data_IF_430108214574
#
_entry.id   IF_430108214574
#
_cell.length_a   1.000
_cell.length_b   1.000
_cell.length_c   1.000
_cell.angle_alpha   90.00
_cell.angle_beta   90.00
_cell.angle_gamma   90.00
#
_symmetry.space_group_name_H-M   'P 1'
#
loop_
_entity.id
_entity.type
_entity.pdbx_description
1 polymer ?
#
# COMPACT_ATOMS: atom_id res chain seq x y z
N UNK A 1 7.83 -11.17 -3.55
CA UNK A 1 7.93 -10.10 -2.66
C UNK A 1 9.13 -10.43 -1.82
N UNK A 2 10.57 -9.81 -1.50
CA UNK A 2 11.59 -10.24 -0.61
C UNK A 2 11.68 -9.36 -0.04
N UNK A 3 12.65 -9.18 1.40
CA UNK A 3 13.42 -8.16 1.94
C UNK A 3 14.70 -7.77 1.23
N UNK A 4 15.23 -6.32 1.43
CA UNK A 4 16.62 -6.26 0.46
C UNK A 4 17.80 -7.02 0.46
N UNK A 5 17.77 -8.17 1.99
CA UNK A 5 18.55 -9.05 2.29
C UNK A 5 18.30 -10.54 1.72
N UNK A 6 17.52 -10.30 0.93
CA UNK A 6 16.66 -11.43 -0.52
C UNK A 6 15.79 -12.55 0.47
N UNK A 7 15.61 -12.67 1.92
CA UNK A 7 14.73 -12.94 2.55
C UNK A 7 12.83 -13.57 1.59
N UNK A 8 12.46 -14.09 1.96
CA UNK A 8 10.77 -14.14 1.12
C UNK A 8 9.95 -12.89 2.39
N UNK A 9 9.41 -11.93 1.79
CA UNK A 9 8.72 -10.89 2.56
C UNK A 9 7.20 -12.14 3.21
N UNK A 10 7.25 -11.38 4.66
CA UNK A 10 6.96 -11.73 5.58
C UNK A 10 6.28 -10.80 6.52
N UNK A 11 4.71 -10.78 7.18
CA UNK A 11 4.43 -9.61 8.35
C UNK A 11 5.35 -9.30 9.32
N UNK A 12 6.58 -10.44 9.51
CA UNK A 12 7.67 -10.15 10.61
C UNK A 12 8.73 -9.07 9.85
N UNK A 13 9.04 -8.88 8.78
CA UNK A 13 9.72 -8.24 8.01
C UNK A 13 8.99 -6.59 8.32
N UNK A 14 8.28 -6.20 9.17
CA UNK A 14 7.71 -4.97 8.99
C UNK A 14 7.76 -4.52 10.09
N UNK A 15 8.97 -3.35 10.49
CA UNK A 15 9.45 -3.12 11.82
C UNK A 15 8.92 -1.91 11.87
N UNK A 16 9.08 -0.99 11.04
CA UNK A 16 8.64 0.58 10.85
C UNK A 16 7.64 0.73 11.17
N UNK A 17 7.24 1.35 12.43
CA UNK A 17 5.67 2.35 12.64
C UNK A 17 5.28 3.17 11.44
N UNK A 18 4.62 3.24 11.14
CA UNK A 18 4.21 4.10 10.48
C UNK A 18 2.16 4.28 10.87
N UNK A 19 1.67 5.82 11.41
CA UNK A 19 0.76 6.08 12.17
C UNK A 19 0.77 5.12 13.83
N UNK A 20 -0.39 5.09 13.91
CA UNK A 20 -0.83 4.32 15.34
C UNK A 20 -0.80 2.65 14.82
N UNK A 21 -1.81 2.47 13.77
CA UNK A 21 -2.18 1.10 13.27
C UNK A 21 -1.19 0.06 12.35
N UNK A 22 -0.20 0.62 11.55
CA UNK A 22 0.35 0.07 10.91
C UNK A 22 1.97 -0.48 11.22
N UNK A 23 2.47 -1.27 10.53
CA UNK A 23 3.76 -1.59 10.85
C UNK A 23 4.46 -2.02 9.36
N UNK A 24 5.27 -1.37 8.62
CA UNK A 24 5.56 -1.53 7.41
C UNK A 24 7.40 -2.05 7.24
N UNK A 25 8.09 -2.49 6.19
CA UNK A 25 9.11 -3.36 5.84
C UNK A 25 9.65 -1.73 5.54
N UNK A 26 11.16 -1.43 6.00
CA UNK A 26 11.79 -0.52 5.83
C UNK A 26 11.97 -0.06 4.88
N UNK A 27 12.09 -1.81 3.83
CA UNK A 27 12.48 -1.34 2.64
C UNK A 27 12.14 -3.14 2.14
N UNK A 28 11.85 -2.82 0.76
CA UNK A 28 11.59 -4.25 -0.04
C UNK A 28 12.32 -4.18 -1.77
N UNK A 29 12.60 -5.85 -1.77
CA UNK A 29 12.75 -6.18 -3.16
C UNK A 29 11.63 -6.77 -4.19
N UNK A 30 10.95 -6.20 -5.03
CA UNK A 30 10.12 -6.64 -5.97
C UNK A 30 10.91 -7.48 -7.33
N UNK A 31 10.07 -8.58 -7.88
CA UNK A 31 10.53 -8.51 -8.56
C UNK A 31 9.00 -9.25 -9.99
N UNK A 32 9.21 -8.59 -11.24
CA UNK A 32 7.96 -8.90 -11.86
C UNK A 32 8.78 -9.57 -12.98
N UNK A 33 8.31 -10.72 -13.51
CA UNK A 33 8.31 -11.37 -14.74
C UNK A 33 7.55 -10.52 -15.67
N UNK A 34 7.47 -11.19 -17.14
CA UNK A 34 6.18 -11.16 -18.33
C UNK A 34 5.97 -9.02 -18.17
N UNK A 35 6.30 -8.68 -17.52
CA UNK A 35 6.03 -6.99 -17.36
C UNK A 35 5.92 -6.50 -18.82
N UNK A 36 6.67 -7.15 -19.81
CA UNK A 36 6.86 -7.50 -21.39
C UNK A 36 6.98 -8.74 -21.77
N UNK A 37 6.72 -8.92 -22.82
CA UNK A 37 7.71 -10.16 -23.65
C UNK A 37 8.74 -10.44 -23.34
N UNK A 38 9.64 -11.49 -22.46
CA UNK A 38 10.48 -11.96 -22.45
C UNK A 38 11.68 -10.77 -21.25
N UNK A 39 10.72 -9.86 -20.45
CA UNK A 39 11.55 -9.23 -19.50
C UNK A 39 10.68 -9.09 -18.23
N UNK A 40 12.18 -9.16 -17.52
CA UNK A 40 12.03 -9.10 -16.07
C UNK A 40 12.56 -7.71 -15.82
N UNK A 41 12.22 -7.61 -14.41
CA UNK A 41 12.25 -6.11 -13.71
C UNK A 41 12.45 -6.69 -12.19
N UNK A 42 13.26 -6.06 -11.77
CA UNK A 42 13.88 -5.80 -10.41
C UNK A 42 13.54 -4.46 -9.83
N UNK A 43 12.51 -4.20 -8.43
CA UNK A 43 12.87 -2.98 -8.11
C UNK A 43 13.33 -3.25 -6.73
N UNK A 44 13.93 -2.20 -6.14
CA UNK A 44 14.33 -1.79 -4.83
C UNK A 44 13.79 -0.57 -4.19
N UNK A 45 13.29 -0.52 -2.91
CA UNK A 45 12.45 0.46 -2.57
C UNK A 45 12.27 0.72 -1.32
N UNK A 46 12.88 1.83 -0.65
CA UNK A 46 12.78 2.22 0.88
C UNK A 46 11.98 3.03 1.16
N UNK A 47 11.18 2.68 2.31
CA UNK A 47 10.03 3.97 2.92
C UNK A 47 11.03 5.46 3.01
N UNK A 48 10.80 6.51 2.89
CA UNK A 48 11.24 7.40 3.29
C UNK A 48 9.94 8.51 4.02
N UNK A 49 10.33 8.66 5.45
CA UNK A 49 9.40 9.18 6.22
C UNK A 49 8.77 10.76 6.37
N UNK A 50 9.95 11.45 5.43
CA UNK A 50 9.57 12.71 4.87
C UNK A 50 8.96 12.99 3.75
N UNK A 51 8.87 12.26 2.80
CA UNK A 51 8.23 11.82 2.08
C UNK A 51 7.26 10.86 1.74
N UNK A 52 6.52 9.89 3.27
CA UNK A 52 5.58 9.51 3.81
C UNK A 52 5.11 8.44 3.30
N UNK A 53 6.19 7.85 2.04
CA UNK A 53 5.99 6.89 0.95
C UNK A 53 7.13 5.97 0.49
N UNK A 54 6.67 5.01 0.11
CA UNK A 54 8.40 3.99 -0.58
C UNK A 54 9.09 5.20 -2.38
N UNK A 55 9.60 5.02 -2.12
CA UNK A 55 10.92 5.45 -2.57
C UNK A 55 11.73 4.16 -3.53
N UNK A 56 12.01 4.67 -4.72
CA UNK A 56 12.52 3.38 -5.46
C UNK A 56 13.48 4.17 -5.87
N UNK A 57 14.88 3.10 -5.41
CA UNK A 57 16.10 4.14 -5.55
C UNK A 57 17.02 2.77 -6.72
N UNK A 58 16.23 1.46 -6.91
CA UNK A 58 16.90 0.63 -7.69
C UNK A 58 15.48 -0.19 -8.43
N UNK A 59 15.97 -0.04 -10.01
CA UNK A 59 15.50 -0.44 -11.40
C UNK A 59 16.23 -0.92 -12.13
N UNK A 60 15.99 -2.80 -12.07
CA UNK A 60 16.95 -3.26 -12.69
C UNK A 60 15.88 -3.49 -13.90
N UNK A 61 16.57 -3.81 -14.88
CA UNK A 61 15.49 -4.74 -16.04
C UNK A 61 16.60 -5.78 -16.78
N UNK A 62 15.87 -6.79 -17.27
CA UNK A 62 16.66 -7.85 -17.83
C UNK A 62 15.46 -8.54 -18.21
N UNK A 63 16.55 -9.02 -19.69
CA UNK A 63 16.08 -9.64 -20.68
C UNK A 63 16.32 -11.13 -21.00
N UNK A 64 15.43 -12.35 -21.48
CA UNK A 64 15.71 -13.92 -21.29
C UNK A 64 15.36 -13.90 -22.91
N UNK A 65 15.98 -14.67 -23.87
CA UNK A 65 15.46 -14.87 -25.30
C UNK A 65 15.02 -13.98 -25.72
N UNK A 66 15.40 -12.39 -25.48
CA UNK A 66 15.01 -11.29 -26.08
C UNK A 66 15.83 -10.18 -26.28
N UNK A 67 15.74 -9.24 -27.27
CA UNK A 67 16.87 -7.80 -27.00
C UNK A 67 15.83 -6.92 -26.09
N UNK A 68 16.19 -5.76 -25.53
CA UNK A 68 15.90 -5.00 -24.94
C UNK A 68 15.39 -3.94 -25.77
N UNK A 69 14.16 -3.42 -25.99
CA UNK A 69 14.26 -2.79 -26.99
C UNK A 69 13.45 -1.30 -26.77
N UNK A 70 13.44 -0.05 -26.97
CA UNK A 70 12.63 1.28 -26.72
C UNK A 70 10.77 0.54 -26.54
N UNK A 71 10.73 -0.06 -27.18
CA UNK A 71 9.19 -0.36 -27.65
C UNK A 71 9.02 -1.04 -26.40
N UNK A 72 9.64 -2.04 -25.87
CA UNK A 72 9.09 -3.14 -24.90
C UNK A 72 9.31 -2.21 -23.19
N UNK A 73 10.09 -1.22 -23.19
CA UNK A 73 10.77 -0.58 -22.02
C UNK A 73 9.36 0.04 -21.95
N UNK A 74 8.72 0.55 -23.27
CA UNK A 74 7.62 1.69 -22.89
C UNK A 74 6.21 1.16 -22.06
N UNK A 75 6.16 -0.67 -22.09
CA UNK A 75 5.19 -1.46 -21.73
C UNK A 75 5.19 -2.16 -20.12
N UNK A 76 6.69 -1.45 -19.32
CA UNK A 76 6.83 -1.49 -18.16
C UNK A 76 6.07 -0.41 -17.43
N UNK A 77 4.97 -0.85 -16.70
CA UNK A 77 4.60 -0.18 -15.38
C UNK A 77 4.96 -0.31 -14.22
N UNK A 78 6.33 0.52 -13.82
CA UNK A 78 6.47 1.11 -12.28
C UNK A 78 5.45 0.74 -11.27
N UNK A 79 4.63 1.91 -11.81
CA UNK A 79 3.31 1.81 -10.83
C UNK A 79 2.75 0.44 -10.76
N UNK A 80 2.10 -0.55 -11.62
CA UNK A 80 1.63 -1.56 -11.95
C UNK A 80 2.43 -2.51 -10.46
N UNK A 81 3.60 -2.64 -10.67
CA UNK A 81 4.79 -3.52 -10.05
C UNK A 81 4.36 -3.29 -8.53
N UNK A 82 4.65 -1.54 -7.99
CA UNK A 82 4.84 -1.08 -6.72
C UNK A 82 3.44 -1.02 -6.22
N UNK A 83 2.51 -1.33 -6.56
CA UNK A 83 0.86 -1.49 -6.20
C UNK A 83 0.71 -3.03 -5.96
N UNK A 84 1.14 -3.61 -6.84
CA UNK A 84 0.96 -5.30 -6.52
C UNK A 84 2.01 -5.49 -5.41
N UNK A 85 3.15 -5.18 -5.37
CA UNK A 85 4.22 -5.25 -4.28
C UNK A 85 4.24 -4.58 -2.87
N UNK A 86 3.47 -3.39 -2.88
CA UNK A 86 3.27 -2.65 -1.66
C UNK A 86 2.44 -3.42 -0.64
N UNK A 87 1.69 -3.94 -0.67
CA UNK A 87 0.76 -4.81 -0.08
C UNK A 87 1.42 -5.91 0.82
N UNK A 88 2.40 -6.74 0.38
CA UNK A 88 3.14 -7.83 0.93
C UNK A 88 4.03 -7.31 1.79
N UNK A 89 4.44 -5.38 2.12
CA UNK A 89 5.37 -5.06 2.98
C UNK A 89 4.26 -4.05 3.87
N UNK A 90 3.26 -4.11 4.47
CA UNK A 90 2.14 -3.70 5.29
C UNK A 90 2.06 -4.75 5.81
N UNK A 91 2.00 -4.81 7.16
CA UNK A 91 1.91 -5.48 8.19
C UNK A 91 0.89 -5.39 9.11
N UNK A 92 -0.33 -5.33 9.49
CA UNK A 92 -1.43 -5.51 10.80
C UNK A 92 -1.70 -6.58 11.33
N UNK A 93 -2.67 -6.29 12.50
CA UNK A 93 -3.64 -7.25 13.03
C UNK A 93 -4.84 -6.68 13.25
N UNK A 94 -5.84 -7.02 13.27
CA UNK A 94 -7.51 -6.57 13.15
C UNK A 94 -7.93 -6.84 14.79
N UNK A 95 -6.96 -7.51 15.35
CA UNK A 95 -6.98 -7.31 17.05
C UNK A 95 -6.12 -6.23 18.04
N UNK A 96 -5.87 -6.16 19.45
CA UNK A 96 -5.09 -5.17 19.21
C UNK A 96 -4.04 -6.07 19.95
N UNK A 97 -3.61 -7.35 18.88
CA UNK A 97 -2.04 -7.69 18.80
C UNK A 97 -1.29 -7.21 18.44
N UNK A 98 -0.04 -7.84 18.12
CA UNK A 98 1.09 -7.27 17.51
C UNK A 98 0.52 -8.33 16.16
N UNK A 99 1.34 -7.52 14.72
CA UNK A 99 0.92 -7.82 13.29
C UNK A 99 0.57 -9.05 13.12
N UNK A 100 0.29 -10.02 12.85
CA UNK A 100 0.04 -11.07 12.77
C UNK A 100 -0.29 -11.65 10.72
N UNK A 101 -0.17 -10.54 10.17
CA UNK A 101 -0.77 -10.94 8.44
C UNK A 101 0.15 -9.45 7.64
N UNK A 102 0.08 -9.96 6.44
CA UNK A 102 0.10 -8.49 5.51
C UNK A 102 -1.33 -7.78 5.23
N UNK A 103 -1.08 -7.15 4.45
CA UNK A 103 -2.41 -6.84 3.90
C UNK A 103 -2.65 -7.13 2.87
N UNK A 104 -1.80 -8.16 2.03
CA UNK A 104 -1.86 -8.94 1.05
C UNK A 104 -2.61 -9.69 1.07
N UNK A 105 -2.27 -10.14 2.65
CA UNK A 105 -3.33 -11.93 2.80
C UNK A 105 -4.53 -10.99 3.55
N UNK A 106 -5.14 -10.24 3.62
CA UNK A 106 -6.45 -9.56 3.69
C UNK A 106 -7.23 -9.80 2.08
N UNK A 107 -6.72 -9.05 1.30
CA UNK A 107 -7.29 -8.75 -0.37
C UNK A 107 -7.14 -10.07 -1.03
N UNK A 108 -6.62 -10.94 -0.87
CA UNK A 108 -6.44 -11.97 -1.31
C UNK A 108 -7.38 -13.38 -1.10
N UNK A 109 -8.10 -12.62 0.31
CA UNK A 109 -9.08 -13.44 0.72
C UNK A 109 -10.29 -13.39 0.24
N UNK A 110 -11.03 -12.07 -0.46
CA UNK A 110 -12.37 -11.64 -0.53
C UNK A 110 -12.50 -10.47 -1.33
N UNK A 111 -10.98 -9.68 -1.69
CA UNK A 111 -11.25 -8.06 -2.09
C UNK A 111 -11.59 -7.40 -1.14
N UNK A 112 -11.79 -7.34 -0.24
CA UNK A 112 -11.96 -6.54 0.67
C UNK A 112 -10.67 -6.42 1.99
N UNK A 113 -10.43 -4.90 2.23
CA UNK A 113 -9.75 -5.42 3.76
C UNK A 113 -10.08 -5.59 4.77
N UNK A 114 -11.37 -5.12 4.81
CA UNK A 114 -12.14 -5.46 6.27
C UNK A 114 -13.33 -6.45 6.18
N UNK A 115 -13.68 -7.41 6.98
CA UNK A 115 -14.95 -8.05 7.11
C UNK A 115 -15.89 -7.06 6.85
N UNK A 116 -17.01 -7.80 5.98
CA UNK A 116 -18.54 -6.90 5.69
C UNK A 116 -18.70 -6.66 6.94
N UNK A 117 -19.17 -7.19 7.71
CA UNK A 117 -19.70 -6.96 9.77
C UNK A 117 -19.08 -6.00 9.94
N UNK A 118 -17.62 -5.61 9.76
CA UNK A 118 -16.85 -4.92 10.44
C UNK A 118 -16.96 -3.51 9.65
N UNK A 119 -16.92 -3.17 8.84
CA UNK A 119 -17.46 -2.15 7.30
C UNK A 119 -18.77 -1.62 7.74
N UNK A 120 -19.59 -2.77 7.82
CA UNK A 120 -21.01 -2.02 8.14
C UNK A 120 -21.12 -1.50 9.43
N UNK A 121 -20.39 -2.09 10.31
CA UNK A 121 -20.60 -2.03 12.21
C UNK A 121 -19.92 -0.37 11.77
N UNK A 122 -18.82 -0.03 11.41
CA UNK A 122 -17.98 1.04 11.33
C UNK A 122 -18.80 2.06 10.60
N UNK A 123 -19.54 1.86 9.37
CA UNK A 123 -20.63 2.82 8.98
C UNK A 123 -21.93 3.57 9.72
N UNK A 124 -22.18 2.65 10.72
CA UNK A 124 -23.02 3.10 11.08
C UNK A 124 -22.92 4.34 12.46
N UNK A 125 -23.36 5.35 12.64
CA UNK A 125 -23.39 6.69 13.87
C UNK A 125 -23.37 6.29 14.95
N UNK A 126 -22.33 6.64 15.62
CA UNK A 126 -21.92 6.16 16.85
C UNK A 126 -20.53 5.38 17.16
N UNK A 127 -19.84 5.31 16.86
CA UNK A 127 -18.86 4.49 16.38
C UNK A 127 -17.37 5.60 15.96
N UNK A 128 -17.36 6.37 16.34
CA UNK A 128 -16.43 7.68 16.13
C UNK A 128 -14.86 7.02 16.39
N UNK A 129 -14.64 5.92 17.40
CA UNK A 129 -13.04 5.33 17.62
C UNK A 129 -12.86 4.35 16.66
N UNK A 130 -13.63 3.17 16.19
CA UNK A 130 -13.55 2.22 15.86
C UNK A 130 -13.65 2.64 14.07
N UNK A 131 -14.23 3.79 13.44
CA UNK A 131 -14.03 4.32 12.48
C UNK A 131 -12.94 5.13 11.81
N UNK A 132 -11.88 6.33 13.46
CA UNK A 132 -10.77 6.75 12.94
C UNK A 132 -9.83 5.58 12.63
N UNK A 133 -9.97 4.08 13.65
CA UNK A 133 -9.07 3.12 13.15
C UNK A 133 -9.32 2.64 12.03
N UNK A 134 -10.37 2.19 11.27
CA UNK A 134 -10.59 1.49 9.63
C UNK A 134 -10.26 2.91 8.94
N UNK A 135 -10.33 4.26 8.99
CA UNK A 135 -10.37 5.21 8.70
C UNK A 135 -8.85 5.47 8.36
N UNK A 136 -7.47 5.53 9.49
CA UNK A 136 -6.37 5.00 9.35
C UNK A 136 -5.95 3.90 8.67
N UNK A 137 -6.29 2.82 9.13
CA UNK A 137 -5.48 1.46 8.14
C UNK A 137 -5.89 1.45 6.76
N UNK A 138 -6.93 1.93 6.51
CA UNK A 138 -7.65 2.06 4.79
C UNK A 138 -6.93 2.95 4.15
N UNK A 139 -6.55 4.02 5.02
CA UNK A 139 -5.76 4.93 4.72
C UNK A 139 -4.14 4.87 3.99
N UNK A 140 -3.57 4.32 5.56
CA UNK A 140 -2.26 3.71 5.37
C UNK A 140 -2.24 2.93 4.39
N UNK A 141 -2.97 2.01 3.85
CA UNK A 141 -2.63 0.75 2.85
C UNK A 141 -2.88 0.97 1.63
N UNK A 142 -3.74 1.97 1.44
CA UNK A 142 -4.09 2.69 -0.09
C UNK A 142 -3.26 3.71 -0.59
N UNK A 143 -2.79 5.09 0.57
CA UNK A 143 -1.03 5.60 0.07
C UNK A 143 -0.65 4.98 -0.10
N UNK A 144 0.39 3.98 1.01
CA UNK A 144 0.98 3.07 0.68
C UNK A 144 1.53 2.41 -0.46
N UNK A 145 0.43 2.14 -1.05
CA UNK A 145 0.07 1.25 -2.60
C UNK A 145 -0.04 1.95 -3.88
N UNK A 146 0.12 3.24 -3.60
CA UNK A 146 -0.10 4.44 -4.32
C UNK A 146 -1.52 4.59 -4.86
N UNK A 147 -2.45 4.29 -4.42
CA UNK A 147 -4.03 3.94 -4.30
C UNK A 147 -4.63 5.28 -3.90
N UNK A 148 -5.72 6.03 -4.45
CA UNK A 148 -6.25 7.09 -4.09
C UNK A 148 -7.50 6.85 -2.76
N UNK A 149 -6.66 7.31 -1.45
CA UNK A 149 -7.21 6.39 0.02
C UNK A 149 -8.50 6.97 0.08
N UNK A 150 -9.09 8.36 -0.30
CA UNK A 150 -10.23 8.61 -0.13
C UNK A 150 -11.56 7.72 -0.85
N UNK A 151 -10.79 7.39 -2.06
CA UNK A 151 -11.83 6.01 -3.03
C UNK A 151 -11.48 4.89 -2.55
N UNK A 152 -10.71 4.30 -1.84
CA UNK A 152 -10.18 3.35 -1.72
C UNK A 152 -11.18 3.16 -0.24
N UNK A 153 -11.63 4.23 0.40
CA UNK A 153 -11.98 4.22 1.92
C UNK A 153 -13.39 4.12 1.32
N UNK A 154 -14.34 4.98 0.50
CA UNK A 154 -15.53 4.95 0.23
C UNK A 154 -15.99 3.57 -0.24
N UNK A 155 -15.39 3.13 -1.37
CA UNK A 155 -15.70 1.50 -1.97
C UNK A 155 -15.33 0.66 -0.94
N UNK A 156 -14.46 0.51 0.44
CA UNK A 156 -14.11 -0.53 1.14
C UNK A 156 -15.44 -0.36 1.95
N UNK A 157 -16.15 1.02 2.65
CA UNK A 157 -16.91 0.90 3.90
C UNK A 157 -18.33 1.25 2.85
N UNK A 158 -18.42 1.08 1.87
CA UNK A 158 -19.37 1.47 1.13
C UNK A 158 -20.35 2.78 1.07
N UNK A 159 -19.50 4.03 1.74
CA UNK A 159 -19.62 5.39 1.76
C UNK A 159 -19.93 6.48 0.82
N UNK A 160 -20.50 7.44 0.97
CA UNK A 160 -20.28 8.98 -0.30
C UNK A 160 -18.75 9.31 -0.27
N UNK A 161 -18.05 9.41 -1.16
CA UNK A 161 -16.58 9.81 -0.97
C UNK A 161 -16.57 11.10 -0.51
N UNK A 162 -17.42 12.00 -0.55
CA UNK A 162 -17.55 13.58 0.86
C UNK A 162 -17.49 12.95 1.74
N UNK A 163 -18.17 12.14 2.39
CA UNK A 163 -17.80 11.39 4.04
C UNK A 163 -16.50 10.62 3.83
N UNK A 164 -16.14 9.67 3.47
CA UNK A 164 -14.76 9.74 3.42
C UNK A 164 -13.07 10.54 3.57
N UNK A 165 -13.71 11.52 2.47
CA UNK A 165 -12.75 12.90 2.35
C UNK A 165 -12.75 13.66 3.52
N UNK A 166 -14.02 14.04 4.58
CA UNK A 166 -14.39 14.27 6.03
C UNK A 166 -13.89 13.67 7.05
N UNK A 167 -13.63 12.32 7.08
CA UNK A 167 -12.84 11.27 7.98
C UNK A 167 -11.46 11.40 7.74
N UNK A 168 -10.78 11.49 6.30
CA UNK A 168 -9.72 11.43 6.17
C UNK A 168 -9.03 12.76 6.70
N UNK A 169 -9.94 13.93 6.52
CA UNK A 169 -9.93 15.20 7.22
C UNK A 169 -9.59 15.05 8.83
N UNK A 170 -10.66 14.83 9.36
CA UNK A 170 -10.76 14.72 11.09
C UNK A 170 -9.41 13.32 10.98
N UNK A 171 -9.54 12.21 10.80
CA UNK A 171 -8.17 11.42 11.22
C UNK A 171 -6.70 11.93 11.15
N UNK A 172 -6.71 13.08 9.87
CA UNK A 172 -5.33 13.80 9.54
C UNK A 172 -5.36 15.42 10.72
N UNK A 173 -6.08 15.75 11.21
CA UNK A 173 -6.14 16.45 12.33
C UNK A 173 -5.65 16.32 13.92
N UNK A 174 -6.08 14.96 13.96
CA UNK A 174 -6.05 14.22 15.07
C UNK A 174 -4.44 13.34 15.32
N UNK A 175 -3.65 13.78 14.01
CA UNK A 175 -2.14 13.25 14.05
C UNK A 175 -2.53 11.83 13.48
N UNK A 176 -3.66 11.09 13.27
CA UNK A 176 -3.42 9.11 12.75
C UNK A 176 -2.92 8.80 11.61
N UNK A 177 -2.61 10.26 10.80
CA UNK A 177 -1.90 9.58 9.51
C UNK A 177 -1.04 10.38 9.11
N UNK A 178 0.02 10.78 9.92
CA UNK A 178 1.26 10.85 10.48
C UNK A 178 2.23 10.11 9.72
N UNK A 179 2.75 10.48 9.27
CA UNK A 179 4.00 9.22 8.08
C UNK A 179 3.37 9.08 6.89
N UNK A 180 2.02 9.21 6.50
CA UNK A 180 1.06 8.82 5.30
C UNK A 180 1.31 9.64 4.47
N UNK A 181 1.72 9.64 3.20
CA UNK A 181 1.67 10.19 2.61
C UNK A 181 0.96 9.95 0.93
N UNK A 182 0.24 10.67 0.03
CA UNK A 182 -0.52 10.05 -0.93
C UNK A 182 -0.43 11.33 -1.79
N UNK A 183 0.20 11.38 -2.72
CA UNK A 183 0.56 12.38 -4.14
C UNK A 183 -0.86 11.68 -5.18
N UNK A 184 -1.73 13.12 -5.30
CA UNK A 184 -2.36 12.44 -6.83
C UNK A 184 -1.45 12.98 -8.07
N UNK A 185 -1.58 11.78 -8.51
CA UNK A 185 -0.73 11.35 -9.83
C UNK A 185 0.59 11.51 -9.29
N UNK A 186 1.20 10.34 -10.36
CA UNK A 186 2.56 11.23 -10.64
C UNK A 186 2.04 12.28 -12.02
N UNK A 187 2.24 13.34 -11.50
CA UNK A 187 3.01 14.27 -12.94
C UNK A 187 3.80 14.35 -12.62
N UNK A 188 4.24 13.93 -14.20
CA UNK A 188 5.51 13.91 -14.45
C UNK A 188 5.40 15.34 -15.07
N UNK A 189 6.34 15.95 -13.80
CA UNK A 189 6.52 17.71 -14.29
C UNK A 189 7.67 17.43 -15.64
N UNK A 190 7.41 17.59 -17.18
CA UNK A 190 7.33 17.65 -17.62
C UNK A 190 8.76 17.42 -18.26
#
# INVERSE_FOLDING_TARGET
>A
MYTLTGQKMTWRAATQPVGSALRIAPGFAAHATDVAPGLRVRIEAHYSPDEGRYLINRCDISAEGTEIVHRSLRQISIETIMRAATPHCIALSLDDGPPNMTAHDLTTTGGRILPEWLAEAVAKRGNRPERMEATELLYGIAALSGNPPVRAIADELGIPQRTAADWVKKARSEGRLEGMSYIVGRQADG
#
